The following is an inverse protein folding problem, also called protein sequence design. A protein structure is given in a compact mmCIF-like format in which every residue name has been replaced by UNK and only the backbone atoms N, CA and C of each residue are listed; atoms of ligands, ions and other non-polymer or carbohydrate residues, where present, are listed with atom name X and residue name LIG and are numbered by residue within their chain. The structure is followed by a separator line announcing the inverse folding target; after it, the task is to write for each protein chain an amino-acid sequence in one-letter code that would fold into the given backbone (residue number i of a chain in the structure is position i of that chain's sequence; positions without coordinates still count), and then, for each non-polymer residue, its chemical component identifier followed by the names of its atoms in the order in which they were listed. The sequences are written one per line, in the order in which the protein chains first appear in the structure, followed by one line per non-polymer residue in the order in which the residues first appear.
data_IF_070559033569
#
_entry.id   IF_070559033569
#
_cell.length_a   1.000
_cell.length_b   1.000
_cell.length_c   1.000
_cell.angle_alpha   90.00
_cell.angle_beta   90.00
_cell.angle_gamma   90.00
#
_symmetry.space_group_name_H-M   'P 1'
#
loop_
_entity.id
_entity.type
_entity.pdbx_description
1 polymer ?
#
# COMPACT_ATOMS: atom_id res chain seq x y z
N UNK A 1 1.73 -22.22 -5.14
CA UNK A 1 2.19 -22.01 -3.47
C UNK A 1 1.44 -20.85 -3.07
N UNK A 2 0.58 -20.44 -2.32
CA UNK A 2 0.48 -19.31 -1.47
C UNK A 2 1.55 -18.65 -0.99
N UNK A 3 1.82 -17.38 -1.77
CA UNK A 3 3.03 -16.92 -0.69
C UNK A 3 3.02 -16.65 0.80
N UNK A 4 3.48 -17.19 1.74
CA UNK A 4 3.51 -16.81 3.28
C UNK A 4 3.85 -15.46 3.74
N UNK A 5 3.46 -14.78 3.98
CA UNK A 5 3.90 -13.79 4.52
C UNK A 5 4.23 -13.72 5.59
N UNK A 6 5.00 -13.55 6.48
CA UNK A 6 5.49 -14.18 8.10
C UNK A 6 5.90 -12.76 8.66
N UNK A 7 6.92 -11.67 7.96
CA UNK A 7 6.85 -10.51 8.39
C UNK A 7 7.02 -9.84 7.04
N UNK A 8 6.30 -8.04 7.60
CA UNK A 8 5.98 -7.03 6.55
C UNK A 8 6.85 -5.71 7.87
N UNK A 9 7.56 -5.18 6.84
CA UNK A 9 8.49 -4.14 7.83
C UNK A 9 8.22 -2.87 7.31
N UNK A 10 7.69 -1.58 7.78
CA UNK A 10 7.57 -0.68 7.45
C UNK A 10 8.80 0.50 7.06
N UNK A 11 8.80 1.00 5.81
CA UNK A 11 10.13 1.87 6.01
C UNK A 11 9.43 3.36 5.21
N UNK A 12 9.73 3.89 5.97
CA UNK A 12 8.83 5.98 6.07
C UNK A 12 9.55 6.15 3.94
N UNK A 13 8.70 6.65 3.51
CA UNK A 13 8.79 6.94 1.90
C UNK A 13 9.49 8.18 1.53
N UNK A 14 9.79 9.08 2.91
CA UNK A 14 9.89 10.22 2.79
C UNK A 14 11.97 10.32 2.86
N UNK A 15 12.35 9.00 3.10
CA UNK A 15 13.66 9.11 3.48
C UNK A 15 14.80 7.80 2.25
N UNK A 16 15.58 8.62 1.20
CA UNK A 16 16.41 7.92 0.03
C UNK A 16 16.92 6.64 0.59
N UNK A 17 17.36 6.93 1.99
CA UNK A 17 18.78 5.71 2.44
C UNK A 17 18.04 4.93 2.58
N UNK A 18 16.98 4.87 3.51
CA UNK A 18 15.97 3.72 3.96
C UNK A 18 15.29 2.89 2.99
N UNK A 19 14.73 4.08 1.91
CA UNK A 19 14.27 3.13 0.84
C UNK A 19 15.10 2.11 -0.09
N UNK A 20 16.50 3.19 -0.28
CA UNK A 20 17.51 2.07 -0.53
C UNK A 20 17.82 0.82 0.24
N UNK A 21 18.19 0.76 1.06
CA UNK A 21 18.39 -0.13 2.53
C UNK A 21 17.46 -1.06 2.90
N UNK A 22 16.16 -0.81 1.76
CA UNK A 22 14.90 -2.31 2.05
C UNK A 22 15.05 -3.42 1.11
N UNK A 23 16.05 -2.52 -0.02
CA UNK A 23 16.19 -3.55 -1.37
C UNK A 23 16.67 -5.32 -0.34
N UNK A 24 17.59 -5.09 0.68
CA UNK A 24 18.31 -6.92 1.08
C UNK A 24 17.58 -6.69 1.94
N UNK A 25 16.43 -6.27 2.73
CA UNK A 25 16.09 -6.86 4.02
C UNK A 25 15.19 -8.15 4.00
N UNK A 26 15.74 -9.09 4.95
CA UNK A 26 15.57 -10.61 4.78
C UNK A 26 13.95 -10.47 6.03
N UNK A 27 12.88 -9.62 4.65
CA UNK A 27 11.73 -9.58 5.30
C UNK A 27 10.66 -10.09 3.69
N UNK A 28 9.82 -10.91 4.21
CA UNK A 28 8.82 -11.28 3.26
C UNK A 28 8.46 -9.78 2.30
N UNK A 29 8.04 -9.01 3.28
CA UNK A 29 6.93 -7.54 2.65
C UNK A 29 8.05 -6.54 3.13
N UNK A 30 8.36 -5.32 1.86
CA UNK A 30 9.08 -4.20 2.88
C UNK A 30 7.77 -2.86 2.69
N UNK A 31 7.31 -2.43 3.08
CA UNK A 31 6.10 -1.83 2.77
C UNK A 31 6.58 -0.01 2.89
N UNK A 32 6.80 0.85 2.02
CA UNK A 32 7.16 2.16 1.84
C UNK A 32 5.46 3.31 2.23
N UNK A 33 5.82 3.88 3.60
CA UNK A 33 5.03 4.07 4.07
C UNK A 33 4.42 5.54 3.92
N UNK A 34 3.18 6.31 3.56
CA UNK A 34 2.94 7.48 3.16
C UNK A 34 2.47 8.46 4.42
N UNK A 35 2.01 7.42 5.48
CA UNK A 35 0.86 7.83 6.95
C UNK A 35 2.08 8.02 7.82
N UNK A 36 1.81 7.36 9.16
CA UNK A 36 2.24 8.18 10.25
C UNK A 36 3.75 8.54 10.09
N UNK A 37 4.56 7.75 9.57
CA UNK A 37 6.22 7.88 9.42
C UNK A 37 6.69 8.98 8.62
N UNK A 38 5.33 9.89 7.78
CA UNK A 38 5.88 10.73 6.75
C UNK A 38 5.21 12.00 7.79
N UNK A 39 5.85 13.44 7.75
CA UNK A 39 5.38 14.58 8.15
C UNK A 39 4.45 14.84 7.30
N UNK A 40 2.94 15.86 7.53
CA UNK A 40 2.21 16.31 6.50
C UNK A 40 2.47 17.18 5.17
N UNK A 41 3.42 18.11 5.48
CA UNK A 41 4.35 19.02 4.58
C UNK A 41 5.42 17.65 3.84
N UNK A 42 5.64 16.92 4.12
CA UNK A 42 6.76 15.65 3.56
C UNK A 42 5.82 14.60 2.47
N UNK A 43 4.55 14.60 2.45
CA UNK A 43 3.45 13.70 2.04
C UNK A 43 3.73 13.54 0.08
N UNK A 44 3.71 15.10 0.18
CA UNK A 44 3.90 15.23 -1.79
C UNK A 44 5.66 14.62 -2.25
N UNK A 45 6.55 15.02 -1.44
CA UNK A 45 8.06 14.53 -1.43
C UNK A 45 8.20 12.89 -1.24
N UNK A 46 6.97 12.11 -0.16
CA UNK A 46 7.72 11.07 -0.07
C UNK A 46 6.79 10.24 -1.52
N UNK A 47 5.36 10.81 -1.89
CA UNK A 47 4.60 9.95 -3.24
C UNK A 47 5.76 10.16 -3.68
N UNK A 48 6.47 11.30 -4.87
CA UNK A 48 7.03 11.11 -5.66
C UNK A 48 8.57 10.14 -5.68
N UNK A 49 9.25 10.24 -4.35
CA UNK A 49 10.46 9.63 -4.39
C UNK A 49 9.93 8.05 -4.16
N UNK A 50 8.70 7.42 -3.81
CA UNK A 50 8.00 5.67 -3.79
C UNK A 50 8.09 5.58 -5.00
N UNK A 51 7.20 6.39 -5.82
CA UNK A 51 7.09 6.53 -7.36
C UNK A 51 8.17 6.23 -8.35
N UNK A 52 9.25 7.07 -7.91
CA UNK A 52 10.81 6.79 -8.34
C UNK A 52 11.02 5.49 -8.03
N UNK A 53 11.09 5.11 -6.87
CA UNK A 53 12.10 4.29 -5.81
C UNK A 53 10.90 2.51 -6.83
N UNK A 54 9.65 2.75 -7.16
CA UNK A 54 8.85 1.40 -7.76
C UNK A 54 9.57 1.01 -9.05
N UNK A 55 10.22 2.10 -9.86
CA UNK A 55 10.64 1.59 -10.82
C UNK A 55 11.66 0.77 -11.08
N UNK A 56 12.38 0.49 -9.85
CA UNK A 56 13.51 0.19 -9.56
C UNK A 56 13.19 -1.42 -8.76
N UNK A 57 11.67 -1.98 -8.73
CA UNK A 57 11.06 -2.98 -8.42
C UNK A 57 12.28 -4.33 -8.63
N UNK A 58 12.65 -4.67 -9.17
CA UNK A 58 13.80 -5.92 -9.60
C UNK A 58 14.94 -5.82 -8.65
N UNK A 59 15.40 -4.82 -8.46
CA UNK A 59 16.53 -4.45 -6.74
C UNK A 59 15.73 -5.18 -5.93
N UNK A 60 14.46 -5.47 -5.25
CA UNK A 60 14.04 -5.62 -4.24
C UNK A 60 14.03 -7.07 -3.95
N UNK A 61 14.75 -7.72 -3.30
CA UNK A 61 14.37 -8.93 -2.51
C UNK A 61 13.10 -9.23 -2.50
N UNK A 62 12.27 -8.74 -1.14
CA UNK A 62 11.06 -8.52 -0.56
C UNK A 62 10.14 -8.36 -1.83
N UNK A 63 8.61 -8.52 -1.23
CA UNK A 63 7.74 -7.98 -2.22
C UNK A 63 7.46 -6.36 -1.70
N UNK A 64 7.12 -5.34 -2.95
CA UNK A 64 7.18 -4.18 -2.23
C UNK A 64 5.63 -3.91 -2.17
N UNK A 65 5.37 -3.32 -1.49
CA UNK A 65 3.82 -2.69 -0.71
C UNK A 65 4.23 -1.60 -0.40
N UNK A 66 2.93 -0.43 -0.17
CA UNK A 66 3.09 1.17 0.05
C UNK A 66 1.80 1.23 0.72
N UNK A 67 1.99 1.56 1.93
CA UNK A 67 0.86 2.38 2.77
C UNK A 67 0.45 3.63 2.57
N UNK A 68 -0.67 3.85 2.24
CA UNK A 68 -1.49 4.78 1.46
C UNK A 68 -1.95 5.70 2.93
N UNK A 69 -1.90 6.85 2.83
CA UNK A 69 -2.65 7.75 3.67
C UNK A 69 -4.09 7.14 4.17
N UNK A 70 -4.50 7.37 5.74
CA UNK A 70 -5.92 6.96 5.95
C UNK A 70 -7.23 7.26 4.83
N UNK A 71 -7.98 6.32 5.12
CA UNK A 71 -9.40 6.90 4.05
C UNK A 71 -10.06 8.80 4.32
N UNK A 72 -10.05 8.39 5.88
CA UNK A 72 -10.71 9.88 6.41
C UNK A 72 -9.73 11.65 6.32
N UNK A 73 -8.23 10.89 5.60
CA UNK A 73 -7.37 12.14 5.46
C UNK A 73 -7.67 12.56 4.06
N UNK A 74 -8.20 12.11 3.02
CA UNK A 74 -8.58 12.80 1.81
C UNK A 74 -7.28 12.49 0.92
N UNK A 75 -6.62 12.11 1.53
CA UNK A 75 -5.07 11.97 0.83
C UNK A 75 -4.88 10.79 -0.16
N UNK A 76 -5.86 9.80 0.17
CA UNK A 76 -5.87 8.29 -0.85
C UNK A 76 -5.86 8.03 -1.71
N UNK A 77 -6.78 9.52 -2.96
CA UNK A 77 -6.84 9.41 -4.02
C UNK A 77 -5.44 9.69 -4.80
N UNK A 78 -5.03 11.25 -4.36
CA UNK A 78 -3.66 11.65 -4.39
C UNK A 78 -2.40 10.25 -4.21
N UNK A 79 -2.67 9.57 -3.28
CA UNK A 79 -1.75 8.56 -3.02
C UNK A 79 -1.52 7.68 -4.28
N UNK A 80 -3.00 6.78 -4.50
CA UNK A 80 -3.32 5.77 -5.21
C UNK A 80 -2.87 6.20 -6.94
N UNK A 81 -2.62 7.64 -7.37
CA UNK A 81 -2.17 7.86 -8.29
C UNK A 81 -1.16 7.94 -9.00
N UNK A 82 -0.10 8.20 -7.88
CA UNK A 82 0.95 8.25 -7.92
C UNK A 82 1.82 6.61 -7.42
N UNK A 83 1.41 6.06 -6.86
CA UNK A 83 1.82 4.41 -6.32
C UNK A 83 1.19 3.44 -7.31
N UNK A 84 -0.15 3.49 -7.75
CA UNK A 84 -0.37 2.39 -8.54
C UNK A 84 0.33 2.25 -10.23
N UNK A 85 1.64 1.88 -10.18
CA UNK A 85 2.16 1.53 -11.28
C UNK A 85 2.81 0.50 -11.34
N UNK A 86 3.73 0.22 -12.59
CA UNK A 86 4.65 -0.84 -12.73
C UNK A 86 5.58 -1.06 -10.94
N UNK A 87 5.62 -1.93 -10.78
CA UNK A 87 6.62 -2.51 -9.65
C UNK A 87 6.02 -2.28 -8.25
N UNK A 88 4.73 -2.40 -8.27
CA UNK A 88 4.28 -2.01 -6.70
C UNK A 88 3.57 -3.49 -7.31
N UNK A 89 3.67 -4.66 -5.73
CA UNK A 89 2.93 -5.75 -5.44
C UNK A 89 1.76 -5.46 -4.60
N UNK A 90 1.75 -4.39 -3.81
CA UNK A 90 0.76 -4.88 -2.89
C UNK A 90 0.22 -3.28 -2.28
N UNK A 91 -0.51 -2.59 -1.98
CA UNK A 91 -1.31 -1.58 -0.89
C UNK A 91 -1.84 -2.42 -0.02
N UNK A 92 -1.36 -1.24 1.52
CA UNK A 92 -2.02 -1.34 2.48
C UNK A 92 -2.35 0.12 2.76
N UNK A 93 -4.07 -0.51 3.31
CA UNK A 93 -4.56 0.54 3.39
C UNK A 93 -5.12 0.82 5.05
N UNK A 94 -4.73 1.62 5.41
CA UNK A 94 -5.00 1.97 7.24
C UNK A 94 -6.06 2.34 7.39
N UNK A 95 -6.73 1.95 8.86
CA UNK A 95 -7.78 2.42 9.52
C UNK A 95 -9.04 2.36 8.37
N UNK A 96 -9.05 0.79 8.20
CA UNK A 96 -10.47 0.60 7.31
C UNK A 96 -11.19 0.51 8.43
N UNK A 97 -12.54 1.06 7.98
CA UNK A 97 -13.87 0.66 8.94
C UNK A 97 -14.73 0.34 8.23
N UNK A 98 -15.28 -0.23 7.20
CA UNK A 98 -15.81 -0.98 6.25
C UNK A 98 -15.72 -1.73 4.59
N UNK A 99 -16.66 -2.37 4.55
CA UNK A 99 -16.63 -2.65 3.16
C UNK A 99 -16.47 -1.80 2.14
N UNK A 100 -17.76 -1.16 2.09
CA UNK A 100 -18.12 0.23 1.43
C UNK A 100 -16.80 1.20 0.81
N UNK A 101 -16.18 1.29 2.01
CA UNK A 101 -14.68 2.44 1.63
C UNK A 101 -13.83 1.58 1.29
N UNK A 102 -13.66 0.39 1.41
CA UNK A 102 -12.57 -0.46 0.75
C UNK A 102 -12.75 -0.89 -0.72
N UNK A 103 -14.31 -0.65 -0.86
CA UNK A 103 -14.88 -1.00 -2.54
C UNK A 103 -14.44 0.28 -3.47
N UNK A 104 -14.27 1.16 -2.47
CA UNK A 104 -14.28 2.58 -3.36
C UNK A 104 -13.39 2.51 -3.67
N UNK A 105 -12.10 2.63 -2.60
CA UNK A 105 -10.48 2.48 -2.75
C UNK A 105 -9.98 1.36 -3.97
N UNK A 106 -10.85 0.39 -4.41
CA UNK A 106 -10.91 -0.76 -5.28
C UNK A 106 -11.03 -0.49 -6.76
N UNK A 107 -11.96 -0.07 -7.24
CA UNK A 107 -12.84 0.96 -7.95
C UNK A 107 -11.98 2.12 -8.15
N UNK A 108 -11.38 2.56 -7.76
CA UNK A 108 -9.92 3.40 -7.85
C UNK A 108 -8.77 2.85 -8.56
N UNK A 109 -8.47 2.12 -7.67
CA UNK A 109 -7.03 1.08 -7.82
C UNK A 109 -7.48 0.21 -9.27
N UNK A 110 -8.27 0.01 -9.83
CA UNK A 110 -8.69 -1.20 -10.79
C UNK A 110 -8.83 -0.49 -12.02
N UNK A 111 -9.94 1.09 -11.62
CA UNK A 111 -9.30 1.81 -12.94
C UNK A 111 -8.06 2.40 -13.44
N UNK A 112 -7.09 2.76 -12.16
CA UNK A 112 -6.10 2.97 -12.44
C UNK A 112 -4.84 1.82 -13.16
N UNK A 113 -5.33 0.60 -12.67
CA UNK A 113 -4.76 -0.42 -13.61
C UNK A 113 -5.05 -0.54 -15.33
N UNK A 114 -6.06 -0.69 -15.33
CA UNK A 114 -7.11 -0.78 -16.58
C UNK A 114 -6.44 0.33 -17.44
N UNK A 115 -5.78 1.65 -17.07
CA UNK A 115 -5.47 3.01 -17.39
C UNK A 115 -3.73 2.97 -17.90
N UNK A 116 -3.65 1.95 -16.95
CA UNK A 116 -1.39 1.76 -16.89
C UNK A 116 -1.41 0.83 -17.39
N UNK A 117 -2.02 -0.29 -17.88
CA UNK A 117 -1.98 -1.52 -18.54
C UNK A 117 -1.39 -2.13 -17.87
N UNK A 118 -1.62 -2.48 -16.77
CA UNK A 118 -1.24 -3.32 -15.25
C UNK A 118 -2.19 -4.19 -14.52
N UNK A 119 -1.62 -4.72 -13.74
CA UNK A 119 -2.69 -5.68 -12.80
C UNK A 119 -2.14 -6.66 -11.96
N UNK A 120 -2.71 -7.24 -10.82
CA UNK A 120 -2.75 -8.29 -10.01
C UNK A 120 -2.28 -7.00 -8.51
N UNK A 121 -2.18 -5.79 -8.07
CA UNK A 121 -2.09 -5.21 -7.44
C UNK A 121 -3.03 -5.84 -6.12
N UNK A 122 -2.66 -6.22 -4.80
CA UNK A 122 -2.94 -6.90 -3.74
C UNK A 122 -3.26 -5.87 -2.82
N UNK A 123 -4.36 -6.06 -1.39
CA UNK A 123 -4.80 -5.49 -1.08
C UNK A 123 -4.59 -5.79 0.75
N UNK A 124 -4.09 -5.30 1.45
CA UNK A 124 -3.98 -5.00 3.12
C UNK A 124 -4.80 -4.11 3.89
N UNK A 125 -5.78 -4.19 3.97
CA UNK A 125 -6.40 -2.89 5.01
C UNK A 125 -6.01 -3.82 6.65
N UNK A 126 -5.58 -2.63 7.12
CA UNK A 126 -5.04 -2.55 8.36
C UNK A 126 -7.04 -2.10 9.51
N UNK A 127 -6.93 -2.95 10.32
CA UNK A 127 -7.83 -2.89 11.05
C UNK A 127 -7.68 -2.23 12.63
N UNK A 128 -7.59 -1.27 12.10
CA UNK A 128 -6.90 -0.24 13.68
C UNK A 128 -8.37 0.51 14.20
N UNK A 129 -9.84 0.45 14.56
CA UNK A 129 -10.68 0.97 15.19
C UNK A 129 -11.41 -0.39 15.55
N UNK A 130 -12.18 0.27 16.75
CA UNK A 130 -13.49 -0.58 17.16
C UNK A 130 -14.05 -1.34 16.09
N UNK A 131 -14.75 0.08 15.03
CA UNK A 131 -15.20 -0.18 14.19
C UNK A 131 -14.72 -0.95 12.81
N UNK A 132 -13.80 -0.90 12.73
CA UNK A 132 -13.27 -1.53 11.83
C UNK A 132 -13.11 -3.41 11.94
N UNK A 133 -12.79 -3.77 13.83
CA UNK A 133 -13.25 -4.64 14.40
C UNK A 133 -14.46 -5.48 14.21
N UNK A 134 -15.71 -4.40 14.51
CA UNK A 134 -17.01 -5.10 13.96
C UNK A 134 -17.02 -5.57 13.13
N UNK A 135 -16.69 -4.84 12.08
CA UNK A 135 -16.52 -5.04 10.30
C UNK A 135 -15.41 -6.23 9.82
N UNK A 136 -15.19 -6.57 10.29
CA UNK A 136 -13.55 -7.19 9.71
C UNK A 136 -13.62 -8.37 9.10
N UNK A 137 -15.06 -9.13 9.33
CA UNK A 137 -15.64 -10.52 8.01
C UNK A 137 -16.33 -9.56 6.84
N UNK A 138 -16.66 -8.97 6.97
CA UNK A 138 -17.13 -8.04 5.94
C UNK A 138 -15.88 -7.46 4.93
N UNK A 139 -14.95 -6.89 5.79
CA UNK A 139 -14.11 -6.15 5.15
C UNK A 139 -13.06 -7.17 4.74
N UNK A 140 -12.98 -8.25 5.07
CA UNK A 140 -12.15 -8.93 4.57
C UNK A 140 -13.03 -9.70 3.16
N UNK A 141 -13.97 -10.32 3.36
CA UNK A 141 -14.88 -10.64 2.57
C UNK A 141 -15.18 -10.03 1.05
N UNK A 142 -14.97 -8.69 1.32
CA UNK A 142 -15.20 -7.56 -0.03
C UNK A 142 -14.18 -7.92 -1.29
N UNK A 143 -13.23 -8.26 -1.18
CA UNK A 143 -12.18 -7.88 -2.14
C UNK A 143 -11.53 -9.55 -2.54
N UNK A 144 -11.26 -9.69 -3.71
CA UNK A 144 -10.98 -10.92 -4.24
C UNK A 144 -8.71 -10.81 -4.07
N UNK A 145 -8.64 -9.44 -4.05
CA UNK A 145 -7.75 -8.93 -4.06
C UNK A 145 -6.85 -9.14 -2.18
N UNK A 146 -7.50 -9.32 -1.19
CA UNK A 146 -6.49 -9.73 -0.44
C UNK A 146 -6.13 -10.57 -0.26
N UNK A 147 -4.80 -10.47 0.92
CA UNK A 147 -3.76 -11.09 0.87
C UNK A 147 -4.32 -11.55 2.10
N UNK A 148 -4.05 -12.76 2.36
CA UNK A 148 -3.94 -13.84 3.35
C UNK A 148 -3.52 -13.14 4.89
#
# INVERSE_FOLDING_TARGET
MANLFRSLVFVPGNNPRFLEKAKSLPADIVCFDLEDSVPDKEKKKARALIKNTLKQRKKYSPDVFVRTNSPESGLVTADLKEIVQKGIDGIVIPKVNSAKELKKIEKTISSLEKKRKIKGIRLMPSIESALGIVNCYEIASSSKRMTP
#
